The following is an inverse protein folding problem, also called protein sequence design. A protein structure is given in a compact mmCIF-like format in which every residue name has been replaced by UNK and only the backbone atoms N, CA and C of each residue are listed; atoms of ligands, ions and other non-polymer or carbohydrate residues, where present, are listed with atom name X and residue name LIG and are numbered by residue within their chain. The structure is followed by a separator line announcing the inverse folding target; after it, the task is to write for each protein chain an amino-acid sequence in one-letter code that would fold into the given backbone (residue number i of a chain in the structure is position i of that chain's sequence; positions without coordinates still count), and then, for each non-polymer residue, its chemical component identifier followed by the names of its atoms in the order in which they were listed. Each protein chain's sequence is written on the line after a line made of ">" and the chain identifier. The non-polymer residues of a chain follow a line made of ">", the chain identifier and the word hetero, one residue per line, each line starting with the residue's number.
data_IF_811326097299
#
_entry.id   IF_811326097299
#
_cell.length_a   1.000
_cell.length_b   1.000
_cell.length_c   1.000
_cell.angle_alpha   90.00
_cell.angle_beta   90.00
_cell.angle_gamma   90.00
#
_symmetry.space_group_name_H-M   'P 1'
#
loop_
_entity.id
_entity.type
_entity.pdbx_description
1 polymer ?
#
# COMPACT_ATOMS: atom_id res chain seq x y z
N UNK A 1 59.36 -35.63 1.63
CA UNK A 1 57.85 -34.82 1.99
C UNK A 1 57.36 -34.29 1.25
N UNK A 2 55.92 -34.71 0.67
CA UNK A 2 55.71 -34.70 -0.07
C UNK A 2 54.00 -33.74 -0.18
N UNK A 3 54.02 -32.95 -0.84
CA UNK A 3 53.00 -31.83 -0.91
C UNK A 3 51.60 -32.54 -1.24
N UNK A 4 50.73 -32.04 -0.40
CA UNK A 4 48.98 -32.95 -0.73
C UNK A 4 48.45 -31.83 -1.15
N UNK A 5 47.75 -32.08 -2.34
CA UNK A 5 47.34 -31.38 -3.48
C UNK A 5 45.64 -31.11 -2.63
N UNK A 6 45.25 -29.92 -2.59
CA UNK A 6 43.83 -29.41 -2.20
C UNK A 6 42.66 -29.76 -3.44
N UNK A 7 41.69 -30.50 -3.21
CA UNK A 7 40.56 -30.93 -3.91
C UNK A 7 39.84 -29.64 -4.03
N UNK A 8 39.89 -28.71 -5.46
CA UNK A 8 38.75 -27.90 -5.65
C UNK A 8 37.10 -28.79 -5.87
N UNK A 9 36.18 -28.49 -4.89
CA UNK A 9 35.33 -28.89 -5.18
C UNK A 9 34.70 -27.39 -6.27
N UNK A 10 34.37 -28.20 -7.42
CA UNK A 10 33.63 -26.86 -8.50
C UNK A 10 32.20 -27.77 -7.77
N UNK A 11 31.65 -26.64 -7.44
CA UNK A 11 29.99 -25.75 -7.08
C UNK A 11 29.48 -25.90 -8.38
N UNK A 12 28.84 -25.96 -9.26
CA UNK A 12 27.86 -25.69 -10.13
C UNK A 12 26.92 -25.07 -9.81
N UNK A 13 26.86 -23.82 -10.42
CA UNK A 13 25.82 -23.05 -10.12
C UNK A 13 24.63 -23.65 -10.24
N UNK A 14 23.36 -24.20 -9.73
CA UNK A 14 22.17 -24.19 -9.76
C UNK A 14 21.09 -22.73 -10.45
N UNK A 15 20.97 -23.02 -11.86
CA UNK A 15 20.14 -22.17 -12.29
C UNK A 15 18.74 -22.26 -11.99
N UNK A 16 18.32 -21.39 -10.98
CA UNK A 16 16.68 -21.11 -11.03
C UNK A 16 16.18 -20.29 -11.44
N UNK A 17 15.34 -19.89 -12.06
CA UNK A 17 14.30 -18.96 -11.71
C UNK A 17 14.63 -17.51 -12.50
N UNK A 18 15.09 -17.04 -13.32
CA UNK A 18 15.08 -15.11 -13.37
C UNK A 18 13.93 -15.21 -13.93
N UNK A 19 12.93 -15.60 -14.26
CA UNK A 19 11.39 -14.89 -15.23
C UNK A 19 10.80 -14.08 -14.51
N UNK A 20 10.87 -13.87 -12.90
CA UNK A 20 10.03 -13.49 -11.92
C UNK A 20 10.00 -12.29 -11.47
N UNK A 21 11.23 -11.51 -11.87
CA UNK A 21 11.86 -10.41 -10.85
C UNK A 21 11.75 -9.08 -11.48
N UNK A 22 11.66 -9.09 -13.29
CA UNK A 22 11.58 -7.85 -13.72
C UNK A 22 10.54 -7.03 -13.56
N UNK A 23 8.94 -7.61 -13.47
CA UNK A 23 7.97 -7.00 -13.14
C UNK A 23 7.27 -6.30 -11.95
N UNK A 24 8.25 -7.31 -11.07
CA UNK A 24 8.01 -6.53 -9.54
C UNK A 24 9.08 -5.24 -9.55
N UNK A 25 9.78 -5.51 -10.11
CA UNK A 25 10.59 -4.17 -10.63
C UNK A 25 10.56 -2.62 -10.45
N UNK A 26 9.85 -3.19 -12.14
CA UNK A 26 8.88 -2.28 -12.81
C UNK A 26 7.98 -1.37 -11.83
N UNK A 27 6.80 -1.98 -11.85
CA UNK A 27 5.56 -1.65 -10.82
C UNK A 27 6.77 -1.13 -9.11
N UNK A 28 7.31 -1.58 -8.31
CA UNK A 28 7.92 -1.29 -7.60
C UNK A 28 8.71 -0.08 -7.50
N UNK A 29 9.07 0.23 -9.06
CA UNK A 29 9.63 1.31 -8.87
C UNK A 29 9.07 2.72 -9.21
N UNK A 30 8.02 2.36 -9.57
CA UNK A 30 7.01 3.35 -10.11
C UNK A 30 6.09 4.13 -8.82
N UNK A 31 5.89 2.64 -8.00
CA UNK A 31 5.32 2.91 -6.91
C UNK A 31 6.13 3.68 -5.72
N UNK A 32 7.54 3.22 -5.85
CA UNK A 32 8.73 3.99 -5.44
C UNK A 32 8.84 5.37 -5.63
N UNK A 33 8.72 5.99 -6.93
CA UNK A 33 8.63 7.13 -7.30
C UNK A 33 7.56 7.83 -6.90
N UNK A 34 6.51 7.33 -6.12
CA UNK A 34 5.18 8.12 -5.86
C UNK A 34 5.23 8.33 -4.30
N UNK A 35 6.21 8.19 -3.32
CA UNK A 35 6.82 8.22 -1.89
C UNK A 35 6.15 9.59 -1.41
N UNK A 36 4.90 9.40 -0.97
CA UNK A 36 4.54 10.37 -0.72
C UNK A 36 2.86 10.75 -0.62
N UNK A 37 2.31 10.58 -2.05
CA UNK A 37 1.06 10.25 -2.18
C UNK A 37 0.39 8.87 -2.47
N UNK A 38 1.05 7.79 -1.91
CA UNK A 38 0.42 6.14 -1.80
C UNK A 38 -1.14 6.37 -1.17
N UNK A 39 -1.11 7.13 -0.29
CA UNK A 39 -2.11 7.22 1.08
C UNK A 39 -3.37 7.63 -0.11
N UNK A 40 -3.13 8.71 -1.04
CA UNK A 40 -4.28 9.63 -1.34
C UNK A 40 -4.29 8.70 -2.84
N UNK A 41 -3.86 7.77 -3.30
CA UNK A 41 -3.75 7.10 -4.40
C UNK A 41 -4.62 5.36 -4.32
N UNK A 42 -4.18 5.49 -2.87
CA UNK A 42 -4.83 4.06 -2.38
C UNK A 42 -6.30 4.06 -2.22
N UNK A 43 -7.13 5.40 -0.89
CA UNK A 43 -7.74 6.10 -0.91
C UNK A 43 -8.82 6.13 -2.26
N UNK A 44 -8.23 6.77 -3.09
CA UNK A 44 -9.08 7.19 -4.09
C UNK A 44 -9.35 6.01 -5.24
N UNK A 45 -8.37 4.84 -5.44
CA UNK A 45 -8.34 3.90 -6.35
C UNK A 45 -9.49 2.60 -5.20
N UNK A 46 -9.59 2.67 -4.34
CA UNK A 46 -10.21 1.89 -3.17
C UNK A 46 -11.84 2.84 -2.92
N UNK A 47 -11.80 3.93 -3.03
CA UNK A 47 -13.46 4.54 -3.04
C UNK A 47 -13.93 4.61 -4.54
N UNK A 48 -13.28 4.61 -5.27
CA UNK A 48 -13.82 4.64 -7.00
C UNK A 48 -14.12 3.22 -7.60
N UNK A 49 -13.46 2.39 -6.82
CA UNK A 49 -13.65 1.50 -7.63
C UNK A 49 -14.73 0.40 -6.51
N UNK A 50 -14.45 1.05 -5.09
CA UNK A 50 -15.75 0.66 -4.13
C UNK A 50 -17.55 1.16 -4.89
N UNK A 51 -17.56 2.66 -5.60
CA UNK A 51 -18.65 3.24 -5.78
C UNK A 51 -19.11 2.61 -7.38
N UNK A 52 -17.97 2.04 -8.62
CA UNK A 52 -18.33 1.21 -9.38
C UNK A 52 -18.71 -0.12 -9.35
N UNK A 53 -18.20 -0.79 -8.26
CA UNK A 53 -18.85 -2.18 -7.68
C UNK A 53 -20.18 -1.76 -7.32
N UNK A 54 -20.76 -0.84 -6.42
CA UNK A 54 -22.19 -0.65 -6.11
C UNK A 54 -22.67 -0.67 -6.97
N UNK A 55 -22.64 0.27 -7.84
CA UNK A 55 -23.09 0.96 -9.50
C UNK A 55 -23.62 -0.28 -10.61
N UNK A 56 -22.12 -1.35 -10.50
CA UNK A 56 -22.59 -2.33 -11.19
C UNK A 56 -23.44 -3.04 -10.76
N UNK A 57 -23.46 -3.67 -9.13
CA UNK A 57 -24.25 -4.13 -8.80
C UNK A 57 -25.77 -4.22 -8.99
N UNK A 58 -25.93 -2.61 -8.83
CA UNK A 58 -27.22 -2.13 -8.65
C UNK A 58 -27.74 -2.43 -10.25
N UNK A 59 -27.28 -1.97 -11.35
CA UNK A 59 -27.48 -2.42 -12.39
C UNK A 59 -27.78 -4.06 -12.38
N UNK A 60 -27.29 -4.77 -11.82
CA UNK A 60 -27.36 -6.03 -12.40
C UNK A 60 -28.33 -6.84 -11.29
N UNK A 61 -28.69 -5.99 -10.55
CA UNK A 61 -29.61 -6.75 -9.55
C UNK A 61 -31.06 -6.09 -9.58
N UNK A 62 -31.07 -4.57 -10.11
CA UNK A 62 -32.40 -3.96 -10.36
C UNK A 62 -33.06 -3.77 -11.56
N UNK A 63 -31.80 -3.94 -13.01
CA UNK A 63 -31.84 -2.71 -13.94
C UNK A 63 -32.02 -3.79 -15.29
N UNK A 64 -31.02 -5.06 -15.01
CA UNK A 64 -31.36 -6.19 -15.86
C UNK A 64 -32.45 -6.42 -17.03
N UNK A 65 -33.48 -6.31 -15.99
CA UNK A 65 -34.77 -6.73 -16.55
C UNK A 65 -35.42 -5.41 -17.07
N UNK A 66 -35.22 -4.38 -17.61
CA UNK A 66 -35.51 -3.34 -18.12
C UNK A 66 -34.83 -3.18 -19.33
N UNK A 67 -35.98 -2.99 -20.31
CA UNK A 67 -35.64 -3.34 -21.77
C UNK A 67 -34.44 -2.02 -22.54
N UNK A 68 -34.71 -1.09 -21.36
CA UNK A 68 -33.90 0.14 -21.90
C UNK A 68 -32.31 -0.17 -21.17
N UNK A 69 -32.15 -0.69 -20.42
CA UNK A 69 -31.16 -1.14 -19.55
C UNK A 69 -30.02 -2.05 -19.77
N UNK A 70 -30.95 -3.66 -20.55
CA UNK A 70 -30.53 -4.82 -20.68
C UNK A 70 -29.54 -4.37 -21.78
N UNK A 71 -29.27 -4.11 -22.35
CA UNK A 71 -27.62 -4.06 -23.41
C UNK A 71 -26.54 -3.48 -22.26
N UNK A 72 -26.96 -2.95 -21.45
CA UNK A 72 -25.64 -2.65 -20.31
C UNK A 72 -24.53 -3.55 -19.43
N UNK A 73 -25.70 -4.87 -19.54
CA UNK A 73 -25.74 -5.80 -18.51
C UNK A 73 -24.35 -6.77 -18.59
N UNK A 74 -24.03 -6.64 -20.00
CA UNK A 74 -22.59 -7.65 -20.24
C UNK A 74 -21.43 -6.33 -19.62
N UNK A 75 -21.83 -5.35 -20.04
CA UNK A 75 -20.74 -3.95 -19.52
C UNK A 75 -20.47 -3.86 -17.96
N UNK A 76 -21.34 -4.14 -17.18
CA UNK A 76 -21.97 -4.42 -15.73
C UNK A 76 -21.13 -5.16 -15.15
N UNK A 77 -21.23 -6.56 -16.04
CA UNK A 77 -19.98 -7.94 -15.52
C UNK A 77 -19.13 -7.80 -15.28
N UNK A 78 -18.76 -6.98 -16.65
CA UNK A 78 -17.09 -6.97 -16.73
C UNK A 78 -16.56 -5.80 -16.14
N UNK A 79 -17.09 -4.64 -15.84
CA UNK A 79 -16.87 -3.86 -14.53
C UNK A 79 -16.93 -4.31 -13.02
N UNK A 80 -17.89 -5.10 -12.80
CA UNK A 80 -17.75 -5.22 -11.82
C UNK A 80 -16.73 -6.60 -11.51
N UNK A 81 -16.45 -7.03 -11.85
CA UNK A 81 -15.44 -8.13 -11.93
C UNK A 81 -13.70 -7.45 -11.97
N UNK A 82 -13.61 -6.43 -12.66
CA UNK A 82 -12.67 -4.92 -12.88
C UNK A 82 -12.46 -4.53 -11.72
N UNK A 83 -13.42 -3.90 -11.11
CA UNK A 83 -14.05 -3.03 -9.40
C UNK A 83 -14.01 -3.88 -8.71
N UNK A 84 -13.98 -5.18 -8.46
CA UNK A 84 -13.61 -6.28 -7.24
C UNK A 84 -12.21 -6.14 -7.44
N UNK A 85 -11.56 -6.77 -8.16
CA UNK A 85 -10.22 -6.88 -8.41
C UNK A 85 -9.32 -5.61 -8.26
N UNK A 86 -9.58 -4.72 -8.72
CA UNK A 86 -9.38 -3.32 -7.87
C UNK A 86 -9.42 -3.46 -6.67
N UNK A 87 -10.71 -3.59 -6.16
CA UNK A 87 -11.12 -3.12 -4.77
C UNK A 87 -10.34 -3.77 -3.79
N UNK A 88 -10.13 -5.53 -4.21
CA UNK A 88 -9.54 -6.37 -3.38
C UNK A 88 -8.00 -6.05 -2.71
N UNK A 89 -7.65 -5.37 -3.99
CA UNK A 89 -5.91 -4.94 -3.86
C UNK A 89 -5.81 -3.89 -3.16
N UNK A 90 -6.62 -3.07 -3.37
CA UNK A 90 -6.37 -1.60 -3.14
C UNK A 90 -7.37 -1.80 -1.17
N UNK A 91 -7.93 -1.74 -1.21
CA UNK A 91 -8.30 -1.84 0.01
C UNK A 91 -7.68 -2.44 1.50
N UNK A 92 -6.47 -3.42 1.39
CA UNK A 92 -5.96 -4.05 2.66
C UNK A 92 -5.07 -2.55 2.69
N UNK A 93 -4.76 -2.29 1.41
CA UNK A 93 -3.34 -0.99 1.72
C UNK A 93 -4.11 0.33 2.38
N UNK A 94 -5.32 0.00 2.07
CA UNK A 94 -6.01 1.53 2.38
C UNK A 94 -5.89 1.54 3.92
N UNK A 95 -6.73 -0.01 3.86
CA UNK A 95 -6.75 -0.05 5.92
C UNK A 95 -5.24 -0.29 6.55
N UNK A 96 -4.17 -0.58 6.03
CA UNK A 96 -2.97 -0.63 6.56
C UNK A 96 -2.54 1.31 6.69
N UNK A 97 -2.48 2.08 5.95
CA UNK A 97 -2.24 3.43 5.71
C UNK A 97 -3.45 3.73 6.88
N UNK A 98 -4.19 3.80 7.05
CA UNK A 98 -5.50 4.46 7.80
C UNK A 98 -4.98 3.82 9.41
N UNK A 99 -4.46 2.52 9.48
CA UNK A 99 -3.56 2.82 11.14
C UNK A 99 -2.71 3.46 11.30
N UNK A 100 -1.86 3.39 9.96
CA UNK A 100 -0.65 4.90 10.48
C UNK A 100 -1.40 6.13 10.39
N UNK A 101 -2.03 6.38 10.06
CA UNK A 101 -2.50 8.00 10.47
C UNK A 101 -3.59 7.34 12.01
N UNK A 102 -3.96 6.93 12.23
CA UNK A 102 -4.74 6.64 13.31
C UNK A 102 -3.42 6.71 15.01
N UNK A 103 -2.69 5.71 14.50
CA UNK A 103 -1.18 5.77 15.26
C UNK A 103 -0.84 7.23 15.42
N UNK A 104 0.03 8.14 14.70
CA UNK A 104 0.05 9.22 14.60
C UNK A 104 -0.79 10.18 15.31
N UNK A 105 -2.22 10.36 14.85
CA UNK A 105 -2.66 10.78 15.68
C UNK A 105 -3.01 10.44 17.06
N UNK A 106 -2.86 9.64 17.29
CA UNK A 106 -3.05 9.27 19.12
C UNK A 106 -2.01 9.53 19.54
N UNK A 107 -0.42 9.58 19.18
CA UNK A 107 0.80 9.85 19.83
C UNK A 107 0.48 11.68 19.69
N UNK A 108 0.23 12.28 18.79
CA UNK A 108 0.05 13.71 18.22
C UNK A 108 -1.22 14.12 19.81
N UNK A 109 -2.04 13.38 19.99
CA UNK A 109 -3.06 13.75 21.24
C UNK A 109 -2.64 13.64 22.69
N UNK A 110 -1.45 12.84 22.76
CA UNK A 110 -0.68 12.66 23.97
C UNK A 110 -0.05 13.62 24.38
N UNK A 111 -0.14 14.76 25.72
CA UNK A 111 0.48 15.39 26.35
C UNK A 111 1.72 15.46 26.89
N UNK A 112 2.21 13.96 27.24
CA UNK A 112 3.50 14.08 28.21
C UNK A 112 4.24 13.54 27.35
N UNK A 113 5.44 14.68 27.50
CA UNK A 113 6.45 14.32 26.78
C UNK A 113 7.33 12.98 26.71
N UNK A 114 7.52 12.55 27.96
CA UNK A 114 8.19 11.37 28.11
C UNK A 114 7.55 9.77 27.63
N UNK A 115 6.03 9.77 27.23
CA UNK A 115 5.65 9.01 26.16
C UNK A 115 5.53 9.20 25.03
N UNK A 116 5.66 10.61 24.37
CA UNK A 116 5.88 10.61 23.27
C UNK A 116 7.50 10.16 22.72
N UNK A 117 8.73 10.30 23.86
CA UNK A 117 9.45 9.97 23.63
C UNK A 117 9.78 7.83 23.08
N UNK A 118 9.01 7.67 24.12
CA UNK A 118 8.59 5.66 24.14
C UNK A 118 8.16 6.09 22.69
N UNK A 119 7.06 6.35 22.50
CA UNK A 119 6.50 6.17 21.27
C UNK A 119 7.32 6.50 19.82
N UNK A 120 8.22 7.29 20.28
CA UNK A 120 8.78 8.38 19.09
C UNK A 120 8.90 7.16 17.40
N UNK A 121 9.68 5.97 18.08
CA UNK A 121 9.86 5.34 17.05
C UNK A 121 9.13 4.98 16.09
N UNK A 122 7.51 4.36 16.68
CA UNK A 122 6.10 4.32 16.33
C UNK A 122 5.47 5.16 15.36
N UNK A 123 5.55 6.08 15.95
CA UNK A 123 5.39 7.70 15.02
C UNK A 123 6.20 7.96 14.04
N UNK A 124 7.81 7.77 13.78
CA UNK A 124 8.28 7.77 13.14
C UNK A 124 8.27 6.97 12.00
N UNK A 125 8.38 5.63 12.40
CA UNK A 125 7.53 4.77 11.39
C UNK A 125 6.35 5.22 10.48
N UNK A 126 5.06 5.07 11.15
CA UNK A 126 3.88 6.11 11.06
C UNK A 126 4.01 7.09 9.64
N UNK A 127 4.89 7.95 10.42
CA UNK A 127 5.21 9.18 9.31
C UNK A 127 5.79 8.81 8.25
N UNK A 128 6.80 7.91 7.95
CA UNK A 128 7.37 7.86 6.62
C UNK A 128 6.52 6.71 6.26
N UNK A 129 5.90 6.17 6.71
CA UNK A 129 5.13 4.92 5.68
C UNK A 129 3.76 5.94 5.05
N UNK A 130 3.33 6.82 5.51
CA UNK A 130 2.52 7.78 5.00
C UNK A 130 3.48 9.00 3.78
N UNK A 131 4.34 9.01 4.17
CA UNK A 131 4.65 9.78 2.92
C UNK A 131 5.27 11.31 3.48
N UNK A 132 6.25 12.41 2.67
CA UNK A 132 6.36 13.63 2.91
C UNK A 132 5.52 14.58 3.66
N UNK A 133 4.43 14.74 3.60
CA UNK A 133 3.25 15.45 4.13
C UNK A 133 3.51 15.44 5.67
N UNK A 134 3.22 13.96 5.99
CA UNK A 134 3.05 13.44 7.37
C UNK A 134 4.25 13.70 8.17
N UNK A 135 5.06 13.40 7.23
CA UNK A 135 7.20 13.31 8.07
C UNK A 135 7.22 14.72 8.41
N UNK A 136 6.64 15.41 7.74
CA UNK A 136 6.86 17.33 8.23
C UNK A 136 5.96 17.75 9.03
N UNK A 137 4.50 17.24 8.85
CA UNK A 137 3.99 17.36 10.38
C UNK A 137 4.03 16.81 11.52
N UNK A 138 4.69 15.63 11.43
CA UNK A 138 5.31 15.19 12.44
C UNK A 138 6.69 15.39 13.21
N UNK A 139 7.52 15.61 12.36
CA UNK A 139 8.95 16.72 12.77
C UNK A 139 8.65 18.26 13.12
N UNK A 140 7.32 19.12 13.22
CA UNK A 140 7.08 19.57 13.68
C UNK A 140 6.42 20.03 14.98
N UNK A 141 5.89 18.82 14.83
CA UNK A 141 5.00 18.30 16.70
C UNK A 141 6.15 18.20 17.42
N UNK A 142 7.18 16.92 17.02
CA UNK A 142 8.24 16.65 18.12
C UNK A 142 9.13 17.81 18.00
N UNK A 143 9.26 18.85 17.19
CA UNK A 143 10.27 20.11 17.49
C UNK A 143 9.44 21.30 18.87
N UNK A 144 7.66 21.21 18.67
CA UNK A 144 7.54 21.77 19.14
C UNK A 144 7.33 21.33 21.00
N UNK A 145 7.35 20.11 20.85
CA UNK A 145 7.30 19.23 22.19
C UNK A 145 8.59 19.16 22.69
N UNK A 146 9.90 19.61 21.98
CA UNK A 146 11.36 19.75 22.31
C UNK A 146 11.85 18.27 22.25
N UNK A 147 11.05 17.47 21.28
CA UNK A 147 11.88 15.57 21.47
C UNK A 147 13.16 16.18 20.31
N UNK A 148 14.39 15.82 20.38
CA UNK A 148 15.29 15.84 19.58
C UNK A 148 14.31 14.79 18.47
N UNK A 149 14.73 15.06 17.19
CA UNK A 149 15.06 14.13 15.85
C UNK A 149 16.06 12.84 16.27
#
# INVERSE_FOLDING_TARGET
>A
MPKMGGLKASSAPVGTGEGMSEEGTFFGRLWAKQHGNQFGISAVAAGSSGVVLVACMYQLLFLQDHAEWNDYTGGAIIGAVVSLIVFLVSFPEFLRFRGYVNVLEEIMDVQSTPEIRRRKAEGDEAAEALGAGHLEHWNAFLDSKGVKR
#
